data_IF_121511386666
#
_entry.id   IF_121511386666
#
_cell.length_a   1.000
_cell.length_b   1.000
_cell.length_c   1.000
_cell.angle_alpha   90.00
_cell.angle_beta   90.00
_cell.angle_gamma   90.00
#
_symmetry.space_group_name_H-M   'P 1'
#
loop_
_entity.id
_entity.type
_entity.pdbx_description
1 polymer ?
#
# COMPACT_ATOMS: atom_id res chain seq x y z
N UNK A 1 44.13 -15.77 -9.97
CA UNK A 1 44.14 -14.68 -10.84
C UNK A 1 42.57 -14.70 -10.91
N UNK A 2 41.74 -13.80 -9.97
CA UNK A 2 40.66 -13.36 -9.96
C UNK A 2 40.42 -12.07 -10.83
N UNK A 3 39.77 -12.18 -12.23
CA UNK A 3 39.58 -11.32 -13.23
C UNK A 3 37.98 -10.51 -12.19
N UNK A 4 38.41 -9.51 -11.68
CA UNK A 4 37.03 -8.72 -11.66
C UNK A 4 36.66 -7.82 -12.83
N UNK A 5 35.17 -9.03 -13.32
CA UNK A 5 34.64 -7.66 -14.57
C UNK A 5 33.42 -6.90 -13.99
N UNK A 6 34.32 -5.76 -13.93
CA UNK A 6 33.31 -4.25 -14.36
C UNK A 6 32.31 -4.03 -14.69
N UNK A 7 31.72 -2.95 -14.10
CA UNK A 7 29.97 -3.14 -14.93
C UNK A 7 30.33 -2.39 -16.34
N UNK A 8 31.17 -1.79 -16.16
CA UNK A 8 31.66 -1.52 -17.75
C UNK A 8 31.84 -2.08 -18.72
N UNK A 9 32.24 -3.56 -18.50
CA UNK A 9 32.25 -4.55 -19.23
C UNK A 9 30.67 -5.27 -20.19
N UNK A 10 30.47 -5.36 -18.63
CA UNK A 10 28.73 -5.53 -18.95
C UNK A 10 27.91 -4.56 -20.35
N UNK A 11 28.27 -3.32 -19.97
CA UNK A 11 27.53 -2.50 -21.18
C UNK A 11 28.17 -2.75 -22.35
N UNK A 12 29.67 -3.08 -22.62
CA UNK A 12 29.98 -3.06 -23.70
C UNK A 12 29.87 -4.50 -24.90
N UNK A 13 29.56 -5.41 -23.35
CA UNK A 13 29.10 -6.79 -24.26
C UNK A 13 27.41 -6.78 -24.74
N UNK A 14 26.64 -5.53 -24.33
CA UNK A 14 25.36 -5.62 -24.64
C UNK A 14 25.55 -4.55 -26.18
N UNK A 15 26.24 -3.87 -26.52
CA UNK A 15 26.27 -3.34 -27.66
C UNK A 15 26.57 -4.07 -28.96
N UNK A 16 27.13 -4.90 -28.72
CA UNK A 16 27.67 -5.51 -30.07
C UNK A 16 26.93 -6.67 -30.90
N UNK A 17 25.33 -6.49 -30.02
CA UNK A 17 24.86 -7.68 -30.46
C UNK A 17 23.80 -7.37 -31.44
N UNK A 18 23.78 -5.71 -32.11
CA UNK A 18 23.21 -5.64 -33.64
C UNK A 18 23.62 -5.39 -34.81
N UNK A 19 24.47 -6.62 -35.09
CA UNK A 19 25.02 -6.55 -36.92
C UNK A 19 24.07 -7.78 -37.39
N UNK A 20 23.59 -7.08 -38.06
CA UNK A 20 22.56 -8.07 -39.37
C UNK A 20 23.14 -9.53 -39.80
N UNK A 21 22.03 -10.26 -39.68
CA UNK A 21 21.83 -11.69 -40.00
C UNK A 21 20.85 -11.59 -41.48
N UNK A 22 21.62 -11.35 -42.92
CA UNK A 22 21.10 -11.30 -43.79
C UNK A 22 20.38 -12.90 -43.50
N UNK A 23 19.14 -13.06 -43.93
CA UNK A 23 18.52 -14.43 -43.78
C UNK A 23 17.80 -14.39 -45.65
N UNK A 24 18.15 -15.56 -45.91
CA UNK A 24 17.83 -15.53 -47.64
C UNK A 24 15.85 -16.07 -47.77
N UNK A 25 15.48 -15.01 -47.98
CA UNK A 25 13.96 -15.93 -48.59
C UNK A 25 13.84 -16.92 -49.18
N UNK A 26 13.34 -17.82 -48.59
CA UNK A 26 12.59 -19.26 -49.26
C UNK A 26 12.16 -20.25 -48.33
N UNK A 27 11.26 -20.39 -48.23
CA UNK A 27 10.45 -21.19 -46.63
C UNK A 27 9.74 -20.78 -45.91
N UNK A 28 8.52 -21.32 -46.74
CA UNK A 28 6.61 -21.03 -45.56
C UNK A 28 7.06 -21.61 -44.51
N UNK A 29 6.90 -20.27 -43.65
CA UNK A 29 7.06 -20.01 -41.96
C UNK A 29 5.59 -20.19 -41.82
N UNK A 30 5.22 -21.49 -41.18
CA UNK A 30 4.14 -22.09 -40.76
C UNK A 30 4.13 -20.88 -39.53
N UNK A 31 2.98 -20.37 -39.52
CA UNK A 31 2.77 -19.64 -38.21
C UNK A 31 2.17 -20.29 -36.93
N UNK A 32 3.72 -21.36 -36.48
CA UNK A 32 3.46 -21.33 -34.90
C UNK A 32 3.74 -20.35 -34.05
N UNK A 33 2.72 -19.17 -33.61
CA UNK A 33 2.54 -18.71 -32.82
C UNK A 33 4.14 -18.32 -32.25
N UNK A 34 4.72 -17.42 -32.15
CA UNK A 34 5.92 -16.50 -31.52
C UNK A 34 5.50 -16.59 -30.18
N UNK A 35 5.45 -17.40 -29.18
CA UNK A 35 5.19 -17.72 -28.00
C UNK A 35 4.83 -16.12 -27.84
N UNK A 36 3.35 -15.14 -27.30
CA UNK A 36 3.53 -14.07 -26.71
C UNK A 36 4.38 -13.47 -25.85
N UNK A 37 5.17 -12.55 -26.29
CA UNK A 37 6.13 -11.72 -25.67
C UNK A 37 5.66 -11.82 -23.83
N UNK A 38 6.40 -12.17 -22.84
CA UNK A 38 5.74 -11.98 -21.64
C UNK A 38 5.51 -10.69 -21.55
N UNK A 39 3.89 -9.91 -21.72
CA UNK A 39 4.21 -8.70 -21.77
C UNK A 39 3.44 -8.64 -20.13
N UNK A 40 4.10 -7.54 -19.26
CA UNK A 40 3.94 -7.67 -17.69
C UNK A 40 2.28 -7.04 -17.82
N UNK A 41 1.34 -8.06 -17.28
CA UNK A 41 -0.11 -7.40 -16.64
C UNK A 41 -0.07 -6.43 -15.64
N UNK A 42 0.65 -6.44 -14.35
CA UNK A 42 1.25 -5.65 -13.64
C UNK A 42 2.20 -5.03 -13.57
N UNK A 43 2.74 -4.56 -12.87
CA UNK A 43 3.84 -4.31 -11.30
C UNK A 43 3.51 -4.80 -10.07
N UNK A 44 4.68 -5.49 -9.29
CA UNK A 44 4.52 -5.30 -8.17
C UNK A 44 5.55 -5.07 -7.41
N UNK A 45 5.36 -4.51 -6.03
CA UNK A 45 6.52 -3.87 -5.07
C UNK A 45 6.95 -4.99 -4.02
N UNK A 46 7.71 -5.10 -3.60
CA UNK A 46 8.36 -6.07 -2.60
C UNK A 46 7.92 -5.47 -0.87
N UNK A 47 7.20 -5.93 -0.19
CA UNK A 47 7.18 -5.18 0.70
C UNK A 47 7.64 -5.51 2.23
N UNK A 48 8.13 -6.49 1.92
CA UNK A 48 9.17 -7.44 2.99
C UNK A 48 10.72 -7.04 2.67
N UNK A 49 11.56 -7.29 4.18
CA UNK A 49 12.90 -7.31 3.88
C UNK A 49 13.86 -7.74 2.85
N UNK A 50 13.13 -9.07 2.55
CA UNK A 50 13.53 -10.17 1.53
C UNK A 50 12.21 -11.02 1.17
N UNK A 51 12.30 -11.53 -0.10
CA UNK A 51 10.88 -12.94 -0.38
C UNK A 51 11.83 -13.46 -1.57
N UNK A 52 11.43 -14.88 -1.36
CA UNK A 52 11.88 -16.39 -2.08
C UNK A 52 11.72 -16.35 -3.48
N UNK A 53 12.00 -15.69 -4.57
CA UNK A 53 12.05 -16.74 -6.36
C UNK A 53 11.88 -18.04 -6.13
N UNK A 54 10.63 -18.86 -6.78
CA UNK A 54 10.39 -20.48 -6.29
C UNK A 54 10.93 -20.50 -7.97
N UNK A 55 10.85 -22.23 -8.20
CA UNK A 55 10.81 -22.76 -9.54
C UNK A 55 9.78 -22.82 -10.00
N UNK A 56 8.82 -23.12 -8.75
CA UNK A 56 7.58 -23.95 -8.87
C UNK A 56 6.39 -22.76 -8.17
N UNK A 57 5.08 -22.48 -8.52
CA UNK A 57 4.14 -21.92 -7.69
C UNK A 57 4.08 -22.50 -6.33
N UNK A 58 4.98 -23.17 -5.61
CA UNK A 58 5.07 -23.76 -4.17
C UNK A 58 5.98 -23.44 -3.44
N UNK A 59 5.90 -23.47 -2.04
CA UNK A 59 6.92 -23.02 -1.30
C UNK A 59 7.58 -24.42 -1.00
N UNK A 60 7.18 -25.39 -1.58
CA UNK A 60 7.70 -26.78 -1.37
C UNK A 60 8.99 -26.76 -2.61
N UNK A 61 8.75 -26.22 -3.52
CA UNK A 61 9.52 -25.81 -4.63
C UNK A 61 11.21 -25.05 -4.76
N UNK A 62 12.47 -25.45 -5.04
CA UNK A 62 13.55 -24.97 -5.15
C UNK A 62 13.67 -23.38 -5.15
N UNK A 63 13.57 -22.80 -4.25
CA UNK A 63 14.10 -21.61 -4.08
C UNK A 63 15.45 -21.01 -4.81
N UNK A 64 15.33 -20.35 -6.15
CA UNK A 64 16.24 -19.97 -6.99
C UNK A 64 16.97 -18.26 -6.67
N UNK A 65 16.54 -17.85 -6.31
CA UNK A 65 17.31 -16.36 -5.03
C UNK A 65 15.85 -15.57 -4.62
N UNK A 66 16.74 -14.54 -4.28
CA UNK A 66 15.51 -13.46 -3.17
C UNK A 66 15.39 -12.31 -3.88
N UNK A 67 14.93 -11.79 -4.10
CA UNK A 67 14.13 -10.29 -3.94
C UNK A 67 13.89 -9.91 -2.55
N UNK A 68 14.34 -8.36 -2.58
CA UNK A 68 14.27 -7.33 -1.77
C UNK A 68 13.27 -6.28 -1.50
N UNK A 69 13.09 -5.65 0.22
CA UNK A 69 12.10 -4.51 -0.32
C UNK A 69 12.13 -3.80 -1.01
N UNK A 70 11.03 -2.99 -1.91
CA UNK A 70 11.10 -2.07 -2.79
C UNK A 70 11.99 -2.79 -4.19
N UNK A 71 12.28 -4.08 -4.24
CA UNK A 71 12.41 -4.33 -5.68
C UNK A 71 10.75 -4.16 -6.56
N UNK A 72 10.97 -3.70 -7.83
CA UNK A 72 9.35 -3.85 -8.54
C UNK A 72 9.75 -4.68 -9.27
N UNK A 73 8.86 -5.78 -9.48
CA UNK A 73 8.78 -6.98 -9.71
C UNK A 73 7.48 -6.62 -11.45
N UNK A 74 7.73 -7.38 -12.48
CA UNK A 74 7.07 -7.40 -13.42
C UNK A 74 5.98 -9.27 -13.10
N UNK A 75 4.92 -8.40 -13.54
CA UNK A 75 3.97 -9.83 -13.22
C UNK A 75 3.36 -9.47 -14.32
N UNK A 76 3.63 -11.09 -14.73
CA UNK A 76 3.62 -11.51 -16.30
C UNK A 76 1.97 -12.48 -16.13
N UNK A 77 1.72 -12.93 -14.54
CA UNK A 77 0.58 -13.75 -13.93
C UNK A 77 0.35 -13.68 -12.71
N UNK A 78 -1.18 -14.30 -12.38
CA UNK A 78 -1.46 -14.46 -11.15
C UNK A 78 -2.04 -16.16 -11.49
N UNK A 79 -1.49 -16.75 -10.43
CA UNK A 79 -1.80 -18.53 -10.21
C UNK A 79 -2.65 -18.47 -9.13
N UNK A 80 -3.69 -19.45 -8.93
CA UNK A 80 -4.10 -20.07 -7.82
C UNK A 80 -3.41 -21.35 -8.04
N UNK A 81 -3.06 -21.45 -6.57
CA UNK A 81 -1.78 -22.87 -6.17
C UNK A 81 -2.65 -23.72 -4.89
N UNK A 82 -2.21 -24.70 -5.49
CA UNK A 82 -3.45 -25.80 -4.44
C UNK A 82 -2.70 -25.99 -3.57
N UNK A 83 -0.83 -26.14 -3.52
CA UNK A 83 -0.01 -26.21 -2.47
C UNK A 83 -0.20 -25.21 -1.54
N UNK A 84 -0.91 -23.70 -1.94
CA UNK A 84 -0.87 -22.47 -1.30
C UNK A 84 -1.44 -22.41 0.10
N UNK A 85 -1.39 -21.51 1.12
CA UNK A 85 -2.56 -21.49 2.00
C UNK A 85 -4.14 -21.04 1.34
N UNK A 86 -4.74 -21.95 2.18
CA UNK A 86 -6.11 -21.43 1.61
C UNK A 86 -6.28 -20.57 1.82
N UNK A 87 -6.30 -19.33 2.75
CA UNK A 87 -6.65 -18.03 2.72
C UNK A 87 -5.88 -17.21 1.68
N UNK A 88 -4.58 -17.22 1.16
CA UNK A 88 -4.29 -16.51 0.26
C UNK A 88 -3.28 -17.76 -0.68
N UNK A 89 -4.02 -18.22 -1.78
CA UNK A 89 -3.51 -19.61 -2.56
C UNK A 89 -2.69 -19.00 -3.37
N UNK A 90 -2.66 -17.35 -3.78
CA UNK A 90 -2.20 -16.49 -5.15
C UNK A 90 -0.76 -16.54 -5.19
N UNK A 91 0.10 -17.15 -5.73
CA UNK A 91 1.40 -16.86 -6.69
C UNK A 91 1.57 -15.96 -8.14
N UNK A 92 2.44 -15.08 -7.84
CA UNK A 92 3.03 -14.02 -9.26
C UNK A 92 3.81 -15.20 -10.09
N UNK A 93 3.54 -14.72 -11.55
CA UNK A 93 4.81 -15.46 -12.06
C UNK A 93 5.77 -14.16 -12.20
N UNK A 94 7.16 -14.17 -12.12
CA UNK A 94 7.62 -12.87 -12.32
C UNK A 94 9.50 -13.63 -12.87
N UNK A 95 10.44 -12.23 -13.36
CA UNK A 95 11.08 -12.99 -14.28
C UNK A 95 11.58 -13.81 -12.97
N UNK A 96 12.67 -15.45 -13.75
CA UNK A 96 13.08 -16.03 -13.54
C UNK A 96 11.99 -17.14 -12.77
N UNK A 97 10.93 -16.75 -12.23
CA UNK A 97 10.72 -17.72 -11.13
C UNK A 97 9.03 -17.33 -10.91
N UNK A 98 8.89 -17.73 -9.43
CA UNK A 98 7.38 -17.74 -9.08
C UNK A 98 7.60 -16.81 -7.11
N UNK A 99 6.63 -15.49 -7.14
CA UNK A 99 6.80 -15.31 -5.50
C UNK A 99 5.42 -15.56 -5.15
N UNK A 100 4.93 -15.77 -3.94
CA UNK A 100 3.63 -16.13 -3.35
C UNK A 100 3.20 -14.60 -2.86
N UNK A 101 2.27 -14.27 -2.86
CA UNK A 101 1.34 -12.60 -3.12
C UNK A 101 1.19 -12.39 -1.75
N UNK A 102 1.81 -12.56 -0.75
CA UNK A 102 1.55 -11.86 0.69
C UNK A 102 1.99 -10.68 0.71
N UNK A 103 3.42 -11.08 0.51
CA UNK A 103 4.36 -9.22 0.22
C UNK A 103 4.55 -8.75 -0.77
N UNK A 104 3.70 -8.60 -1.81
CA UNK A 104 4.15 -8.21 -2.72
C UNK A 104 2.73 -7.50 -3.41
N UNK A 105 2.92 -6.17 -2.69
CA UNK A 105 2.10 -4.96 -3.06
C UNK A 105 1.58 -4.94 -4.59
N UNK A 106 0.43 -4.73 -5.22
CA UNK A 106 0.26 -4.57 -6.87
C UNK A 106 0.27 -2.87 -6.63
N UNK A 107 1.02 -2.44 -7.91
CA UNK A 107 1.39 -1.15 -8.02
C UNK A 107 1.34 -0.89 -9.33
N UNK A 108 1.63 0.55 -9.56
CA UNK A 108 1.36 1.47 -10.74
C UNK A 108 2.13 2.38 -10.94
N UNK A 109 2.69 2.37 -11.92
CA UNK A 109 3.97 3.85 -12.03
C UNK A 109 3.19 4.84 -12.90
N UNK A 110 2.22 5.56 -12.50
CA UNK A 110 1.83 6.74 -13.20
C UNK A 110 2.01 8.44 -12.52
N UNK A 111 2.64 8.97 -13.50
CA UNK A 111 3.13 10.51 -13.42
C UNK A 111 1.83 11.38 -13.59
N UNK A 112 1.26 12.00 -13.15
CA UNK A 112 0.73 12.95 -12.80
C UNK A 112 0.35 14.78 -13.28
N UNK A 113 -0.11 14.92 -13.68
CA UNK A 113 -0.14 16.67 -13.93
C UNK A 113 -0.26 17.12 -12.90
N UNK A 114 0.47 18.30 -12.35
CA UNK A 114 1.47 19.05 -11.21
C UNK A 114 0.08 20.33 -11.29
N UNK A 115 0.17 20.78 -9.91
CA UNK A 115 -1.07 21.79 -9.62
C UNK A 115 -0.47 22.89 -9.64
N UNK A 116 -0.44 24.10 -10.18
CA UNK A 116 0.36 25.10 -9.96
C UNK A 116 0.33 25.94 -8.38
N UNK A 117 -0.83 25.53 -7.67
CA UNK A 117 -0.50 26.09 -6.21
C UNK A 117 -1.20 25.21 -5.60
N UNK A 118 -1.24 25.24 -4.24
CA UNK A 118 -2.23 24.25 -3.18
C UNK A 118 -3.03 25.64 -2.37
N UNK A 119 -4.51 25.52 -1.80
CA UNK A 119 -5.30 25.93 -0.85
C UNK A 119 -4.57 26.34 -0.06
N UNK A 120 -4.66 27.05 0.99
CA UNK A 120 -4.43 27.56 2.16
C UNK A 120 -5.09 26.31 3.58
N UNK A 121 -6.21 25.92 3.21
CA UNK A 121 -6.45 24.52 3.48
C UNK A 121 -5.71 22.94 3.13
N UNK A 122 -5.02 22.90 2.45
CA UNK A 122 -3.86 22.01 2.12
C UNK A 122 -5.27 21.09 0.65
N UNK A 123 -4.78 20.00 -0.11
CA UNK A 123 -5.10 19.02 -0.52
C UNK A 123 -4.49 17.96 -0.14
N UNK A 124 -5.87 16.66 -0.13
CA UNK A 124 -5.34 15.62 0.02
C UNK A 124 -4.91 15.34 -1.23
N UNK A 125 -4.05 14.16 -1.10
CA UNK A 125 -3.19 13.68 -2.44
C UNK A 125 -3.06 12.08 -2.44
N UNK A 126 -2.94 11.42 -3.59
CA UNK A 126 -2.48 9.81 -3.14
C UNK A 126 -1.21 9.49 -3.81
N UNK A 127 -0.34 8.81 -3.84
CA UNK A 127 0.68 8.48 -4.01
C UNK A 127 0.26 7.71 -5.43
N UNK A 128 0.86 7.56 -6.70
CA UNK A 128 0.31 6.65 -7.87
C UNK A 128 1.63 6.13 -8.53
N UNK A 129 2.66 6.33 -8.05
CA UNK A 129 4.24 5.30 -8.18
C UNK A 129 4.15 4.80 -7.23
N UNK A 130 4.70 3.51 -7.57
CA UNK A 130 5.40 2.09 -6.29
C UNK A 130 6.21 3.01 -5.48
N UNK A 131 6.85 4.21 -5.38
CA UNK A 131 7.33 4.47 -4.15
C UNK A 131 8.06 5.79 -4.26
N UNK A 132 8.35 6.83 -3.58
CA UNK A 132 9.09 8.21 -3.56
C UNK A 132 9.43 8.45 -2.44
N UNK A 133 10.54 9.22 -2.24
CA UNK A 133 11.79 9.47 -1.52
C UNK A 133 11.48 10.46 -0.85
N UNK A 134 11.37 10.61 0.13
CA UNK A 134 11.41 11.79 1.21
C UNK A 134 12.45 12.37 0.89
N UNK A 135 12.23 14.24 1.10
CA UNK A 135 13.34 14.89 1.78
C UNK A 135 12.85 16.16 2.46
N UNK A 136 14.37 16.55 3.25
CA UNK A 136 13.98 17.80 3.77
C UNK A 136 14.63 18.97 3.10
N UNK A 137 14.43 20.08 3.87
CA UNK A 137 15.54 21.05 3.75
C UNK A 137 16.30 21.43 4.92
N UNK A 138 17.54 21.08 5.19
CA UNK A 138 18.13 21.96 5.89
C UNK A 138 18.31 23.25 6.13
N UNK A 139 18.27 23.53 7.66
CA UNK A 139 18.62 25.57 7.83
C UNK A 139 19.82 26.23 6.53
N UNK A 140 20.40 25.42 6.31
CA UNK A 140 21.51 25.96 5.42
C UNK A 140 20.70 26.07 3.89
N UNK A 141 19.68 25.45 3.49
CA UNK A 141 18.83 25.24 2.01
C UNK A 141 19.28 24.46 1.17
N UNK A 142 20.31 23.25 1.74
CA UNK A 142 20.56 21.53 1.42
C UNK A 142 19.51 21.09 1.44
N UNK A 143 19.31 20.36 0.28
CA UNK A 143 18.32 18.98 0.31
C UNK A 143 18.81 17.86 0.98
N UNK A 144 18.29 17.23 1.70
CA UNK A 144 18.79 15.76 2.53
C UNK A 144 17.80 14.94 2.17
N UNK A 145 18.21 13.46 2.06
CA UNK A 145 16.80 12.80 1.87
C UNK A 145 17.23 12.29 3.18
N UNK A 146 15.58 11.86 3.40
CA UNK A 146 15.59 10.74 5.12
C UNK A 146 15.38 9.56 5.14
N UNK A 147 16.33 9.88 4.44
CA UNK A 147 16.78 8.03 4.16
C UNK A 147 16.22 7.27 4.49
N UNK A 148 16.36 5.29 3.91
CA UNK A 148 15.40 4.97 3.25
C UNK A 148 14.35 4.07 4.19
N UNK A 149 14.53 4.72 5.77
CA UNK A 149 13.55 4.93 6.64
C UNK A 149 12.24 5.21 6.28
N UNK A 150 11.85 6.74 5.31
CA UNK A 150 11.15 7.66 5.08
C UNK A 150 10.96 7.52 3.72
N UNK A 151 9.83 6.73 2.88
CA UNK A 151 9.49 6.76 1.49
C UNK A 151 7.79 6.81 1.90
N UNK A 152 7.65 7.26 0.88
CA UNK A 152 6.27 7.30 0.68
C UNK A 152 5.74 5.54 -0.55
N UNK A 153 4.74 5.37 -0.05
CA UNK A 153 4.64 4.10 -1.00
C UNK A 153 3.32 4.26 -1.73
N UNK A 154 2.83 3.40 -3.20
CA UNK A 154 1.69 3.55 -3.50
C UNK A 154 0.26 3.27 -2.90
N UNK A 155 -0.65 4.36 -3.07
CA UNK A 155 -2.32 4.25 -2.34
C UNK A 155 -1.68 4.73 -1.32
N UNK A 156 -0.53 5.22 -0.28
CA UNK A 156 -0.72 5.77 0.53
C UNK A 156 -1.36 7.58 0.37
N UNK A 157 -1.67 8.35 1.44
CA UNK A 157 -2.44 9.75 1.18
C UNK A 157 -1.95 10.15 1.94
N UNK A 158 -2.03 11.62 1.63
CA UNK A 158 -0.95 12.88 1.91
C UNK A 158 -1.79 14.09 1.94
N UNK A 159 -1.30 14.71 2.95
CA UNK A 159 -1.81 16.26 2.85
C UNK A 159 -0.89 17.31 2.35
N UNK A 160 -0.82 17.55 1.39
CA UNK A 160 0.05 18.54 0.52
C UNK A 160 -0.18 19.99 1.13
N UNK A 161 0.62 20.95 1.50
CA UNK A 161 0.45 22.22 1.96
C UNK A 161 0.82 23.68 0.95
N UNK A 162 1.70 22.80 0.78
CA UNK A 162 2.41 23.73 -1.20
C UNK A 162 2.69 23.07 -1.72
N UNK A 163 3.97 23.91 -3.14
CA UNK A 163 4.16 23.51 -4.45
C UNK A 163 5.90 24.76 -4.26
N UNK A 164 7.19 23.73 -4.08
CA UNK A 164 8.01 24.57 -4.00
C UNK A 164 9.00 23.67 -5.50
N UNK A 165 9.98 24.86 -6.36
CA UNK A 165 10.94 24.25 -6.88
C UNK A 165 12.03 23.84 -6.11
N UNK A 166 11.88 22.24 -6.86
CA UNK A 166 12.83 20.84 -6.34
C UNK A 166 14.42 21.01 -6.45
N UNK A 167 15.87 20.24 -5.86
CA UNK A 167 17.08 20.32 -6.54
C UNK A 167 17.22 19.70 -7.69
N UNK A 168 16.05 19.74 -8.57
CA UNK A 168 15.97 19.35 -10.14
C UNK A 168 15.37 20.00 -10.76
N UNK A 169 15.27 21.50 -10.31
CA UNK A 169 14.39 22.73 -11.14
C UNK A 169 12.93 22.18 -11.18
N UNK A 170 12.61 20.66 -11.00
CA UNK A 170 11.28 20.72 -11.35
C UNK A 170 10.07 20.79 -9.89
N UNK A 171 8.85 20.70 -10.26
CA UNK A 171 7.81 20.72 -9.51
C UNK A 171 7.86 20.15 -8.17
N UNK A 172 7.92 20.50 -6.70
CA UNK A 172 8.08 19.25 -5.45
C UNK A 172 6.82 19.77 -4.33
N UNK A 173 6.16 19.04 -4.36
CA UNK A 173 4.80 19.32 -3.02
C UNK A 173 5.55 18.96 -2.17
N UNK A 174 5.33 19.92 -0.96
CA UNK A 174 5.67 19.75 0.41
C UNK A 174 4.19 19.47 1.35
N UNK A 175 4.72 18.37 2.40
CA UNK A 175 3.34 17.62 3.24
C UNK A 175 4.07 17.80 4.38
N UNK A 176 3.16 18.22 5.49
CA UNK A 176 3.50 18.76 6.54
C UNK A 176 2.94 16.96 7.34
N UNK A 177 4.25 16.85 8.42
CA UNK A 177 3.83 15.46 9.13
C UNK A 177 3.84 15.75 10.57
N UNK A 178 2.46 15.99 11.04
CA UNK A 178 2.09 16.06 12.27
C UNK A 178 3.05 15.48 13.57
N UNK A 179 2.98 13.61 13.28
CA UNK A 179 3.25 13.08 14.18
C UNK A 179 4.86 13.70 14.61
N UNK A 180 5.55 13.87 13.40
CA UNK A 180 7.43 14.08 13.31
C UNK A 180 7.78 15.59 13.36
N UNK A 181 6.51 16.36 13.48
CA UNK A 181 6.76 17.88 13.89
C UNK A 181 7.91 18.28 12.70
N UNK A 182 7.37 17.88 11.30
CA UNK A 182 8.49 18.61 10.19
C UNK A 182 7.74 18.15 8.71
N UNK A 183 8.29 19.55 8.33
CA UNK A 183 8.07 19.10 6.70
C UNK A 183 9.17 18.45 5.45
N UNK A 184 8.43 17.47 4.67
CA UNK A 184 9.14 16.67 4.02
C UNK A 184 8.62 17.48 2.59
N UNK A 185 9.64 16.56 1.32
CA UNK A 185 8.96 17.15 0.14
C UNK A 185 9.53 15.76 -0.95
N UNK A 186 8.50 16.09 -1.63
CA UNK A 186 8.55 14.63 -2.86
C UNK A 186 8.05 15.86 -4.36
N UNK A 187 8.54 14.72 -5.57
CA UNK A 187 8.37 15.13 -6.79
C UNK A 187 6.92 14.89 -6.25
N UNK A 188 6.19 16.37 -7.26
CA UNK A 188 5.13 16.45 -7.09
C UNK A 188 4.06 16.04 -8.77
N UNK A 189 5.04 15.41 -9.11
CA UNK A 189 4.06 14.51 -10.64
C UNK A 189 4.27 12.69 -9.91
N UNK A 190 4.58 12.74 -8.40
CA UNK A 190 4.27 11.22 -8.04
C UNK A 190 2.87 11.33 -7.30
N UNK A 191 2.13 12.38 -7.27
CA UNK A 191 0.34 12.44 -6.10
C UNK A 191 -0.29 12.92 -7.22
N UNK A 192 -1.45 12.32 -7.39
CA UNK A 192 -2.35 13.39 -7.64
C UNK A 192 -3.49 13.77 -6.36
N UNK A 193 -3.90 14.73 -6.97
CA UNK A 193 -5.34 15.11 -6.06
C UNK A 193 -6.19 14.21 -5.69
N UNK A 194 -6.87 14.25 -4.41
CA UNK A 194 -8.09 13.12 -4.67
C UNK A 194 -9.33 14.31 -4.60
N UNK A 195 -9.91 13.64 -5.33
CA UNK A 195 -11.01 14.79 -5.49
C UNK A 195 -12.42 14.74 -4.58
N UNK A 196 -13.56 15.64 -4.44
CA UNK A 196 -14.21 16.03 -3.84
C UNK A 196 -15.41 14.21 -4.46
N UNK A 197 -15.93 13.59 -5.43
CA UNK A 197 -16.71 13.05 -5.79
C UNK A 197 -15.86 11.74 -5.78
N UNK A 198 -14.32 11.67 -5.07
CA UNK A 198 -14.20 10.53 -4.75
C UNK A 198 -13.99 10.34 -2.80
N UNK A 199 -14.64 11.32 -2.16
CA UNK A 199 -14.67 11.55 -0.71
C UNK A 199 -16.37 11.98 -0.59
N UNK A 200 -17.33 11.94 -1.82
CA UNK A 200 -18.96 11.83 -1.61
C UNK A 200 -19.12 10.35 -0.47
N UNK A 201 -19.65 10.61 0.47
CA UNK A 201 -20.62 9.50 0.77
C UNK A 201 -21.38 8.59 0.01
N UNK A 202 -20.98 7.51 0.56
CA UNK A 202 -21.78 6.10 -0.20
C UNK A 202 -23.13 6.27 0.62
N UNK A 203 -24.18 5.71 0.28
CA UNK A 203 -25.43 5.49 1.19
C UNK A 203 -26.17 6.43 1.95
N UNK A 204 -25.85 8.03 1.52
CA UNK A 204 -25.82 8.66 2.58
C UNK A 204 -27.31 8.83 3.19
N UNK A 205 -28.50 8.34 2.18
CA UNK A 205 -30.04 8.57 2.59
C UNK A 205 -29.86 7.08 3.63
N UNK A 206 -29.35 6.34 3.93
CA UNK A 206 -29.28 5.43 4.68
C UNK A 206 -28.81 5.65 6.32
N UNK A 207 -29.98 5.91 6.98
CA UNK A 207 -29.59 6.13 8.49
C UNK A 207 -28.14 5.32 9.00
N UNK A 208 -27.72 6.11 10.34
CA UNK A 208 -26.78 5.65 10.56
C UNK A 208 -26.90 4.20 11.64
N UNK A 209 -28.08 3.99 12.33
CA UNK A 209 -28.26 3.08 13.01
C UNK A 209 -29.03 1.59 11.80
N UNK A 210 -29.54 2.00 10.70
CA UNK A 210 -29.47 1.18 10.02
C UNK A 210 -28.53 0.27 8.79
N UNK A 211 -26.64 1.31 8.87
CA UNK A 211 -26.05 0.59 8.81
C UNK A 211 -24.68 -0.23 9.98
N UNK A 212 -24.19 -1.32 10.16
CA UNK A 212 -23.55 -2.17 10.90
C UNK A 212 -22.38 -2.63 9.80
N UNK A 213 -21.38 -2.76 10.41
CA UNK A 213 -19.81 -3.65 10.44
C UNK A 213 -19.95 -4.84 11.53
N UNK A 214 -19.62 -6.27 10.84
CA UNK A 214 -19.62 -7.05 11.26
C UNK A 214 -17.68 -7.46 11.04
N UNK A 215 -16.83 -8.21 12.14
CA UNK A 215 -15.72 -8.73 11.37
C UNK A 215 -15.78 -9.64 12.51
N UNK A 216 -15.40 -10.78 12.10
CA UNK A 216 -15.24 -12.19 12.22
C UNK A 216 -14.12 -12.25 12.23
N UNK A 217 -12.86 -12.73 13.49
CA UNK A 217 -11.46 -12.79 13.75
C UNK A 217 -11.39 -14.28 13.26
N UNK A 218 -12.03 -14.94 13.38
CA UNK A 218 -11.72 -16.56 12.79
C UNK A 218 -11.50 -16.87 11.49
N UNK A 219 -12.76 -15.92 10.41
CA UNK A 219 -12.76 -15.93 9.26
C UNK A 219 -11.64 -14.85 8.84
N UNK A 220 -11.08 -14.05 9.75
CA UNK A 220 -10.52 -12.49 8.94
C UNK A 220 -11.61 -11.98 7.77
N UNK A 221 -12.71 -11.86 8.02
CA UNK A 221 -13.61 -10.83 6.97
C UNK A 221 -14.39 -9.78 7.67
N UNK A 222 -14.69 -8.74 6.89
CA UNK A 222 -15.50 -7.64 7.71
C UNK A 222 -16.75 -7.68 6.68
N UNK A 223 -17.72 -7.65 7.05
CA UNK A 223 -19.31 -7.40 6.40
C UNK A 223 -20.18 -6.23 6.72
N UNK A 224 -20.12 -5.66 5.67
CA UNK A 224 -21.23 -4.41 5.33
C UNK A 224 -22.25 -4.69 5.28
N UNK A 225 -23.52 -4.01 6.24
CA UNK A 225 -24.53 -4.27 5.85
C UNK A 225 -25.65 -2.97 6.17
N UNK A 226 -26.59 -2.58 5.44
CA UNK A 226 -27.76 -1.75 5.48
C UNK A 226 -28.91 -2.49 6.12
N UNK A 227 -29.19 -2.41 6.73
CA UNK A 227 -30.57 -3.25 8.06
C UNK A 227 -30.41 -4.47 7.58
N UNK A 228 -30.82 -5.24 7.04
CA UNK A 228 -30.69 -6.59 6.89
C UNK A 228 -30.07 -7.25 5.84
N UNK A 229 -29.62 -6.17 4.87
CA UNK A 229 -29.01 -6.55 3.42
C UNK A 229 -27.76 -6.55 3.77
N UNK A 230 -26.76 -7.31 3.32
CA UNK A 230 -25.26 -7.86 3.05
C UNK A 230 -24.89 -6.88 1.70
N UNK A 231 -24.31 -5.66 2.03
CA UNK A 231 -23.70 -4.78 0.66
C UNK A 231 -22.82 -4.94 0.45
N UNK A 232 -21.56 -5.39 1.26
CA UNK A 232 -20.14 -5.45 0.78
C UNK A 232 -19.98 -6.90 1.99
N UNK A 233 -18.94 -7.62 1.23
CA UNK A 233 -17.39 -8.26 2.38
C UNK A 233 -16.46 -8.12 1.65
N UNK A 234 -15.43 -8.32 2.67
CA UNK A 234 -14.07 -8.07 2.15
C UNK A 234 -13.01 -9.13 3.06
N UNK A 235 -12.10 -9.09 2.86
CA UNK A 235 -10.95 -10.20 3.33
C UNK A 235 -10.02 -8.88 3.49
N UNK A 236 -10.06 -9.13 5.72
CA UNK A 236 -8.90 -8.34 6.06
C UNK A 236 -7.91 -9.06 6.84
N UNK A 237 -7.30 -8.32 7.44
CA UNK A 237 -6.10 -8.91 8.71
C UNK A 237 -6.39 -8.22 10.01
N UNK A 238 -6.61 -9.00 10.93
CA UNK A 238 -6.80 -8.12 12.35
C UNK A 238 -5.77 -8.41 12.96
N UNK A 239 -5.22 -8.26 14.44
CA UNK A 239 -4.45 -7.67 15.42
C UNK A 239 -3.97 -9.72 15.52
N UNK A 240 -2.90 -9.66 15.39
CA UNK A 240 -1.89 -10.54 16.15
C UNK A 240 -2.14 -11.24 17.66
N UNK A 241 -2.31 -12.04 17.96
CA UNK A 241 -2.37 -12.41 19.66
C UNK A 241 -1.35 -11.94 20.34
N UNK A 242 -1.85 -10.87 21.22
CA UNK A 242 -0.83 -10.66 22.17
C UNK A 242 -0.40 -11.06 23.49
N UNK A 243 1.11 -11.18 23.19
CA UNK A 243 2.05 -11.46 23.99
C UNK A 243 2.85 -10.85 25.22
N UNK A 244 2.60 -10.20 25.20
CA UNK A 244 2.55 -8.95 26.36
C UNK A 244 2.33 -9.17 27.90
N UNK A 245 3.44 -9.54 28.81
CA UNK A 245 3.27 -9.45 30.23
C UNK A 245 3.15 -8.12 30.81
N UNK A 246 3.07 -6.90 29.92
CA UNK A 246 2.83 -5.58 30.33
C UNK A 246 1.86 -5.19 30.57
N UNK A 247 0.95 -5.02 31.77
CA UNK A 247 -0.43 -4.72 31.70
C UNK A 247 -0.87 -2.99 31.34
N UNK A 248 0.42 -2.41 31.38
CA UNK A 248 0.81 -1.11 30.45
C UNK A 248 0.73 -1.23 28.95
N UNK A 249 1.07 -2.08 28.29
CA UNK A 249 1.09 -2.68 27.04
C UNK A 249 -0.10 -2.28 26.24
N UNK A 250 -0.52 -1.53 25.48
CA UNK A 250 -1.36 -1.78 24.56
C UNK A 250 -1.34 -2.89 23.52
N UNK A 251 -2.60 -3.97 23.72
CA UNK A 251 -2.70 -5.23 23.47
C UNK A 251 -2.34 -5.62 21.73
N UNK A 252 -1.93 -6.49 21.33
CA UNK A 252 -1.86 -6.32 19.36
C UNK A 252 -2.82 -6.84 18.91
N UNK A 253 -3.95 -7.75 19.77
CA UNK A 253 -5.11 -8.25 19.54
C UNK A 253 -5.99 -7.35 19.17
N UNK A 254 -6.92 -7.39 17.77
CA UNK A 254 -8.01 -6.93 18.06
C UNK A 254 -9.35 -6.63 19.11
N UNK A 255 -9.48 -5.75 19.56
CA UNK A 255 -10.83 -5.93 20.89
C UNK A 255 -12.16 -6.39 20.59
N UNK A 256 -12.34 -7.64 20.70
CA UNK A 256 -13.55 -8.67 21.00
C UNK A 256 -14.53 -7.24 21.39
N UNK A 257 -16.04 -7.67 20.54
CA UNK A 257 -17.38 -6.97 21.37
C UNK A 257 -17.54 -6.13 20.11
N UNK A 258 -18.48 -4.91 21.21
CA UNK A 258 -19.47 -3.82 20.02
C UNK A 258 -18.59 -2.43 20.43
N UNK A 259 -18.55 -1.94 19.35
CA UNK A 259 -17.35 -0.45 18.96
C UNK A 259 -18.16 0.10 18.39
N UNK A 260 -17.93 1.41 17.50
CA UNK A 260 -18.49 2.14 17.00
C UNK A 260 -17.86 2.67 16.02
N UNK A 261 -17.64 3.44 15.01
CA UNK A 261 -16.58 4.33 14.04
C UNK A 261 -17.11 5.85 14.64
N UNK A 262 -15.68 6.12 15.32
CA UNK A 262 -15.73 7.21 16.47
C UNK A 262 -15.13 8.87 15.56
N UNK A 263 -14.03 8.37 14.57
CA UNK A 263 -13.56 9.34 13.84
C UNK A 263 -13.03 9.40 13.15
N UNK A 264 -12.83 9.70 11.56
CA UNK A 264 -12.02 9.41 10.65
C UNK A 264 -11.14 10.00 9.85
N UNK A 265 -9.77 9.70 9.48
CA UNK A 265 -8.93 10.17 9.12
C UNK A 265 -8.53 10.16 7.37
N UNK A 266 -8.45 11.08 6.45
CA UNK A 266 -8.29 10.43 5.11
C UNK A 266 -6.47 10.02 5.03
N UNK A 267 -5.84 10.19 5.85
CA UNK A 267 -4.86 10.19 6.06
C UNK A 267 -3.77 10.42 7.34
N UNK A 268 -3.45 9.80 7.72
CA UNK A 268 -2.64 9.29 9.08
C UNK A 268 -1.05 8.63 9.03
N UNK A 269 -0.23 9.66 9.90
CA UNK A 269 1.07 8.65 10.05
C UNK A 269 0.91 7.49 11.09
N UNK A 270 0.95 6.74 11.01
CA UNK A 270 1.32 5.77 11.88
C UNK A 270 2.80 5.30 12.87
N UNK A 271 2.83 5.03 13.53
CA UNK A 271 4.34 4.98 13.96
C UNK A 271 4.72 5.62 15.59
N UNK A 272 5.93 5.54 15.81
CA UNK A 272 6.33 6.22 17.02
C UNK A 272 6.72 7.72 16.79
N UNK A 273 6.64 8.05 15.91
CA UNK A 273 7.15 9.82 15.63
C UNK A 273 8.99 9.36 15.66
N UNK A 274 9.35 8.47 15.27
CA UNK A 274 11.13 8.56 15.89
C UNK A 274 12.01 8.37 14.18
N UNK A 275 12.36 9.17 13.72
CA UNK A 275 13.65 8.92 12.21
C UNK A 275 14.62 7.62 12.71
N UNK A 276 13.89 6.74 13.35
CA UNK A 276 15.36 5.45 13.61
C UNK A 276 15.40 4.35 12.64
N UNK A 277 16.28 3.83 12.71
CA UNK A 277 16.72 2.76 11.27
C UNK A 277 16.91 1.32 12.34
N UNK A 278 16.37 1.45 13.71
CA UNK A 278 16.70 0.31 13.97
C UNK A 278 15.42 -1.18 13.79
N UNK A 279 15.63 -2.02 13.66
CA UNK A 279 14.54 -2.99 13.41
C UNK A 279 13.28 -3.20 14.08
N UNK A 280 13.19 -2.21 14.85
CA UNK A 280 11.78 -2.21 15.81
C UNK A 280 11.22 -0.74 15.45
N UNK A 281 11.72 -0.10 14.83
CA UNK A 281 11.06 1.17 14.18
C UNK A 281 10.01 0.64 13.34
N UNK A 282 8.98 2.11 13.66
CA UNK A 282 7.63 1.38 12.84
C UNK A 282 7.25 2.95 12.40
N UNK A 283 7.59 2.99 11.13
CA UNK A 283 7.02 4.23 10.85
C UNK A 283 5.95 3.99 9.39
N UNK A 284 4.94 4.44 9.19
CA UNK A 284 4.15 4.13 8.30
C UNK A 284 3.35 5.58 8.15
N UNK A 285 3.98 6.49 7.19
CA UNK A 285 3.57 7.61 6.41
C UNK A 285 2.44 7.03 5.49
N UNK A 286 1.17 8.33 5.91
CA UNK A 286 0.23 8.58 4.64
C UNK A 286 -0.69 7.41 5.00
N UNK A 287 -1.09 6.44 6.22
CA UNK A 287 -1.95 5.01 6.04
C UNK A 287 -3.33 5.89 5.72
N UNK A 288 -3.63 5.56 4.65
CA UNK A 288 -5.08 6.13 4.17
C UNK A 288 -6.18 5.26 4.59
N UNK A 289 -7.43 6.24 4.77
CA UNK A 289 -8.78 6.06 4.80
C UNK A 289 -9.28 5.74 6.15
N UNK A 290 -8.19 5.86 6.92
CA UNK A 290 -8.69 5.62 8.72
C UNK A 290 -9.76 5.60 9.53
N UNK A 291 -9.85 5.10 9.56
CA UNK A 291 -11.75 5.21 10.54
C UNK A 291 -11.65 4.23 11.94
N UNK A 292 -11.52 5.18 13.01
CA UNK A 292 -10.83 4.68 14.09
C UNK A 292 -12.24 4.47 14.57
N UNK A 293 -12.37 3.13 15.48
CA UNK A 293 -13.53 2.19 16.23
C UNK A 293 -13.29 2.29 17.60
N UNK A 294 -12.26 2.47 18.30
CA UNK A 294 -11.89 2.29 19.59
C UNK A 294 -10.83 3.33 20.43
N UNK A 295 -10.87 3.68 21.19
CA UNK A 295 -10.62 4.88 21.71
C UNK A 295 -9.03 4.62 22.04
N UNK A 296 -8.57 3.81 22.43
CA UNK A 296 -7.04 3.40 22.09
C UNK A 296 -6.50 3.05 20.72
N UNK A 297 -6.54 3.96 19.93
CA UNK A 297 -6.24 4.22 18.23
C UNK A 297 -6.73 2.80 17.52
N UNK A 298 -7.45 1.51 18.04
CA UNK A 298 -7.58 1.23 17.06
C UNK A 298 -8.87 1.53 15.79
N UNK A 299 -7.97 1.01 14.39
CA UNK A 299 -8.93 1.52 13.25
C UNK A 299 -9.45 0.94 12.20
N UNK A 300 -9.90 0.46 11.13
CA UNK A 300 -9.94 0.20 10.35
C UNK A 300 -9.27 1.09 9.04
N UNK A 301 -8.28 0.67 7.96
CA UNK A 301 -7.01 1.66 7.64
C UNK A 301 -7.07 0.43 6.53
N UNK A 302 -6.75 1.44 5.28
CA UNK A 302 -6.26 0.52 4.29
C UNK A 302 -4.01 0.21 4.62
N UNK A 303 -4.00 -0.40 3.39
CA UNK A 303 -2.35 -0.82 4.09
C UNK A 303 -1.76 -1.28 3.17
N UNK A 304 -0.86 -0.68 2.69
CA UNK A 304 0.37 -0.81 1.79
C UNK A 304 1.70 -1.41 2.10
N UNK A 305 1.55 -2.39 3.11
CA UNK A 305 2.88 -3.29 3.57
C UNK A 305 2.64 -4.74 3.61
N UNK A 306 1.83 -4.95 2.93
CA UNK A 306 1.44 -6.44 2.83
C UNK A 306 0.04 -6.33 1.89
N UNK A 307 0.08 -7.89 1.53
CA UNK A 307 -1.15 -8.63 0.37
C UNK A 307 -1.55 -9.72 0.86
N UNK A 308 -1.35 -10.25 2.29
CA UNK A 308 -1.53 -10.91 3.06
C UNK A 308 -2.87 -11.21 4.08
N UNK A 309 -3.99 -10.84 3.08
CA UNK A 309 -5.87 -10.45 3.92
C UNK A 309 -5.92 -12.21 3.91
N UNK A 310 -7.23 -12.41 5.17
CA UNK A 310 -7.47 -13.32 5.32
C UNK A 310 -7.03 -14.49 6.60
N UNK A 311 -5.64 -13.57 7.05
CA UNK A 311 -4.70 -13.95 8.69
C UNK A 311 -4.74 -13.05 9.34
N UNK A 312 -4.10 -13.07 10.81
CA UNK A 312 -4.03 -12.05 11.22
C UNK A 312 -2.91 -11.22 11.18
N UNK A 313 -1.84 -10.21 11.04
CA UNK A 313 -1.24 -9.56 10.41
C UNK A 313 -0.85 -8.03 11.34
N UNK A 314 -1.49 -7.19 12.03
CA UNK A 314 -1.62 -6.28 12.72
C UNK A 314 -1.54 -6.38 14.27
N UNK A 315 -1.16 -4.69 14.70
CA UNK A 315 -1.10 -4.67 16.11
C UNK A 315 -2.20 -4.43 16.64
N UNK A 316 -3.50 -5.18 16.28
CA UNK A 316 -4.96 -4.75 16.70
C UNK A 316 -5.28 -3.64 15.66
N UNK A 317 -5.31 -2.81 15.12
CA UNK A 317 -6.10 -2.48 13.80
C UNK A 317 -6.52 -3.58 12.53
N UNK A 318 -7.29 -3.37 12.03
CA UNK A 318 -7.94 -4.37 10.71
C UNK A 318 -7.49 -3.95 9.47
N UNK A 319 -6.24 -4.39 9.44
CA UNK A 319 -6.02 -4.04 8.03
C UNK A 319 -6.63 -4.21 6.45
N UNK A 320 -7.03 -3.79 6.03
CA UNK A 320 -7.69 -3.67 5.24
C UNK A 320 -6.74 -3.70 3.37
N UNK A 321 -7.59 -3.93 1.92
CA UNK A 321 -6.89 -3.23 0.84
C UNK A 321 -7.47 -1.79 0.88
N UNK A 322 -6.26 -0.98 0.48
CA UNK A 322 -6.91 0.59 -0.02
C UNK A 322 -8.07 0.86 -0.59
N UNK A 323 -8.52 0.29 -1.47
CA UNK A 323 -9.50 0.50 -2.06
C UNK A 323 -10.89 -0.09 -1.00
N UNK A 324 -10.29 -0.68 -0.57
CA UNK A 324 -11.84 -1.72 0.39
C UNK A 324 -11.92 -1.09 1.46
N UNK A 325 -11.19 0.42 2.40
CA UNK A 325 -10.80 0.88 3.03
C UNK A 325 -11.75 2.40 2.74
N UNK A 326 -11.38 2.56 1.79
CA UNK A 326 -11.92 3.90 0.78
C UNK A 326 -13.26 3.83 1.17
N UNK A 327 -13.77 2.38 0.65
CA UNK A 327 -15.25 2.44 0.44
C UNK A 327 -15.48 2.31 1.54
N UNK A 328 -15.33 1.54 3.28
CA UNK A 328 -15.88 1.63 4.56
C UNK A 328 -15.85 3.42 4.64
N UNK A 329 -14.44 3.68 4.64
CA UNK A 329 -14.56 5.24 4.88
C UNK A 329 -15.55 6.38 4.62
N UNK A 330 -15.90 6.01 3.00
CA UNK A 330 -16.91 6.70 2.47
C UNK A 330 -18.44 6.20 3.04
N UNK A 331 -18.75 4.87 3.10
CA UNK A 331 -19.61 4.39 3.70
C UNK A 331 -20.28 4.61 5.14
N UNK A 332 -19.27 4.28 6.23
CA UNK A 332 -19.89 4.25 6.99
C UNK A 332 -19.80 6.10 7.74
N UNK A 333 -20.59 6.24 9.29
CA UNK A 333 -20.88 7.20 9.64
C UNK A 333 -20.06 7.17 10.91
N UNK A 334 -19.74 8.40 11.03
CA UNK A 334 -19.68 10.36 10.98
C UNK A 334 -19.06 10.10 9.68
N UNK A 335 -19.85 10.81 8.67
CA UNK A 335 -19.72 11.08 7.45
C UNK A 335 -18.03 12.58 7.58
N UNK A 336 -17.02 12.51 6.38
CA UNK A 336 -16.13 13.23 6.98
C UNK A 336 -16.02 15.14 6.81
N UNK A 337 -17.01 15.30 6.40
CA UNK A 337 -17.57 16.90 6.18
C UNK A 337 -18.40 16.97 7.10
N UNK A 338 -18.60 15.83 8.53
CA UNK A 338 -20.17 16.37 9.29
C UNK A 338 -19.25 16.53 10.56
N UNK A 339 -19.22 17.55 11.20
CA UNK A 339 -18.70 18.38 12.26
C UNK A 339 -19.65 17.34 13.50
N UNK A 340 -18.96 16.84 14.56
CA UNK A 340 -19.75 16.16 15.17
C UNK A 340 -20.59 16.86 15.78
N UNK A 341 -22.21 17.37 15.57
CA UNK A 341 -23.31 17.52 16.26
C UNK A 341 -23.56 16.47 17.45
N UNK A 342 -23.83 17.23 18.61
CA UNK A 342 -24.53 16.13 19.29
C UNK A 342 -25.82 15.20 19.15
N UNK A 343 -25.87 14.06 19.16
CA UNK A 343 -26.55 12.98 18.83
C UNK A 343 -27.12 12.18 17.52
N UNK A 344 -25.50 12.19 16.89
CA UNK A 344 -25.08 11.69 15.59
C UNK A 344 -24.59 10.34 15.84
N UNK A 345 -26.16 9.33 15.24
CA UNK A 345 -25.55 7.99 15.39
C UNK A 345 -24.15 7.65 14.62
N UNK A 346 -23.48 6.97 14.91
CA UNK A 346 -22.25 6.57 14.63
C UNK A 346 -22.61 5.02 14.26
N UNK A 347 -21.75 4.67 13.05
CA UNK A 347 -21.88 2.86 12.65
C UNK A 347 -21.49 2.20 13.25
N UNK A 348 -22.09 1.23 13.90
CA UNK A 348 -21.94 0.00 14.69
C UNK A 348 -20.35 -0.98 14.27
N UNK A 349 -20.13 -1.41 14.92
CA UNK A 349 -18.72 -2.75 14.58
C UNK A 349 -18.69 -3.21 15.60
N UNK A 350 -19.12 -4.73 15.00
CA UNK A 350 -18.98 -5.82 15.91
C UNK A 350 -18.20 -6.58 15.43
N UNK A 351 -17.28 -7.02 16.51
CA UNK A 351 -16.17 -8.10 16.00
C UNK A 351 -16.58 -9.31 17.13
N UNK A 352 -16.48 -10.39 16.64
CA UNK A 352 -16.26 -11.74 16.96
C UNK A 352 -15.40 -12.54 16.84
#
# INVERSE_FOLDING_TARGET
MNEKYSRRDFIKTLGAGLAALAIPSTGKIDNESVPSALVPLKLGRVTRDSISVYSEPSDKSRILFQRFKDDILNIYRTIESEDGPAYNPYWHRVWGGYVHSAFVQDVRNQLNPVLASISETGQLMELTVPLSQAYRIRANGAWESLGPAYKLYYSSTHWVSNVIEGPDGQPWYEIHDGLMTLSYYVPANHLRPVTNEELAPISPDIPARDKRIEISLDYQTLKAFERETLVREFKVSTGLPSTSLDPAAIPTDTPNGNHMVRSKKPSVHMGDGTLRSDADAYELPGVPWVSYFEIRGYALHGTYWHNNFGITMSHGCVNMRSEDAKWVYRWSTPFPQEAEPNGVFHTPVIIT
#
